data_IF_789089910345
#
_entry.id   IF_789089910345
#
_cell.length_a   1.000
_cell.length_b   1.000
_cell.length_c   1.000
_cell.angle_alpha   90.00
_cell.angle_beta   90.00
_cell.angle_gamma   90.00
#
_symmetry.space_group_name_H-M   'P 1'
#
loop_
_entity.id
_entity.type
_entity.pdbx_description
1 polymer ?
#
# COMPACT_ATOMS: atom_id res chain seq x y z
N UNK A 1 7.60 -55.12 -0.04
CA UNK A 1 7.50 -53.56 0.89
C UNK A 1 7.91 -52.50 -0.05
N UNK A 2 6.78 -51.60 -0.96
CA UNK A 2 6.93 -50.97 -1.62
C UNK A 2 7.31 -49.74 -0.85
N UNK A 3 8.35 -49.21 -0.21
CA UNK A 3 8.54 -47.66 0.14
C UNK A 3 7.46 -46.97 -1.10
N UNK A 4 6.68 -46.13 -0.11
CA UNK A 4 6.17 -44.86 -0.91
C UNK A 4 7.09 -43.71 -0.04
N UNK A 5 7.56 -43.40 -1.30
CA UNK A 5 8.80 -41.90 -1.55
C UNK A 5 7.48 -41.07 -0.60
N UNK A 6 7.60 -40.33 0.45
CA UNK A 6 7.07 -39.43 0.59
C UNK A 6 7.38 -38.31 -0.52
N UNK A 7 6.14 -37.71 -0.77
CA UNK A 7 6.00 -36.17 -1.67
C UNK A 7 6.79 -35.43 -0.60
N UNK A 8 7.98 -34.87 -1.29
CA UNK A 8 8.55 -34.05 -0.47
C UNK A 8 7.57 -32.80 -1.12
N UNK A 9 6.96 -31.78 -0.09
CA UNK A 9 5.80 -30.78 -0.63
C UNK A 9 7.17 -29.92 -1.40
N UNK A 10 6.89 -29.31 -2.49
CA UNK A 10 7.62 -28.66 -3.13
C UNK A 10 8.08 -27.11 -2.93
N UNK A 11 9.26 -26.88 -2.24
CA UNK A 11 9.59 -25.84 -1.50
C UNK A 11 9.91 -25.02 -2.76
N UNK A 12 9.94 -23.26 -3.03
CA UNK A 12 10.61 -22.77 -4.07
C UNK A 12 11.76 -22.60 -3.78
N UNK A 13 12.23 -23.04 -5.21
CA UNK A 13 14.08 -23.11 -4.65
C UNK A 13 14.65 -21.90 -4.99
N UNK A 14 15.27 -21.04 -4.37
CA UNK A 14 16.02 -19.88 -4.77
C UNK A 14 16.50 -19.73 -5.72
N UNK A 15 17.19 -20.48 -6.65
CA UNK A 15 17.50 -20.37 -7.77
C UNK A 15 16.48 -20.08 -9.16
N UNK A 16 15.37 -20.37 -8.70
CA UNK A 16 13.80 -20.01 -9.16
C UNK A 16 13.33 -18.70 -8.70
N UNK A 17 13.82 -17.77 -8.00
CA UNK A 17 13.31 -16.78 -7.80
C UNK A 17 14.22 -15.14 -8.60
N UNK A 18 13.80 -14.98 -9.34
CA UNK A 18 14.40 -13.42 -10.24
C UNK A 18 13.76 -12.08 -9.15
N UNK A 19 14.36 -11.48 -9.05
CA UNK A 19 14.55 -10.19 -8.74
C UNK A 19 14.99 -9.01 -9.52
N UNK A 20 14.36 -8.56 -10.28
CA UNK A 20 14.42 -7.45 -11.20
C UNK A 20 13.93 -6.00 -10.79
N UNK A 21 15.40 -5.37 -10.53
CA UNK A 21 15.10 -4.10 -9.60
C UNK A 21 15.03 -2.61 -10.73
N UNK A 22 14.10 -2.14 -10.58
CA UNK A 22 13.89 -0.78 -11.55
C UNK A 22 14.39 0.28 -10.41
N UNK A 23 15.50 1.22 -10.98
CA UNK A 23 15.59 2.21 -10.39
C UNK A 23 15.08 3.76 -11.11
N UNK A 24 13.99 4.38 -10.87
CA UNK A 24 13.63 5.47 -11.04
C UNK A 24 14.24 6.92 -10.38
N UNK A 25 15.29 7.54 -11.20
CA UNK A 25 16.00 8.90 -10.32
C UNK A 25 14.76 9.75 -10.55
N UNK A 26 15.15 10.61 -9.49
CA UNK A 26 14.39 11.98 -8.86
C UNK A 26 14.29 11.90 -7.49
N UNK A 27 14.08 12.89 -7.41
CA UNK A 27 13.16 13.73 -5.80
C UNK A 27 11.82 12.78 -6.30
N UNK A 28 10.68 12.27 -5.28
CA UNK A 28 10.15 11.98 -5.53
C UNK A 28 9.23 12.45 -3.53
N UNK A 29 7.85 12.99 -4.09
CA UNK A 29 7.21 13.07 -2.48
C UNK A 29 6.49 11.61 -1.98
N UNK A 30 5.58 11.31 -3.20
CA UNK A 30 4.93 10.32 -2.84
C UNK A 30 4.65 8.92 -4.52
N UNK A 31 4.25 8.01 -4.50
CA UNK A 31 4.45 6.86 -5.17
C UNK A 31 2.76 6.06 -4.88
N UNK A 32 1.90 5.57 -6.25
CA UNK A 32 1.00 4.78 -6.04
C UNK A 32 0.51 3.88 -7.23
N UNK A 33 0.38 2.80 -6.95
CA UNK A 33 -0.28 1.79 -8.49
C UNK A 33 -1.69 1.67 -8.38
N UNK A 34 -2.89 1.78 -8.92
CA UNK A 34 -3.84 2.37 -9.21
C UNK A 34 -4.94 1.85 -10.25
N UNK A 35 -5.49 0.88 -10.53
CA UNK A 35 -6.15 0.63 -11.97
C UNK A 35 -5.34 0.74 -13.44
N UNK A 36 -3.96 -0.43 -13.09
CA UNK A 36 -3.32 0.17 -14.34
C UNK A 36 -2.25 1.22 -14.63
N UNK A 37 -2.52 1.93 -13.43
CA UNK A 37 -2.02 3.68 -14.00
C UNK A 37 -0.82 3.47 -12.80
N UNK A 38 0.12 4.16 -13.00
CA UNK A 38 1.10 4.86 -11.56
C UNK A 38 1.64 6.15 -11.40
N UNK A 39 1.46 6.57 -10.48
CA UNK A 39 0.58 7.70 -9.79
C UNK A 39 2.09 8.45 -9.52
N UNK A 40 2.62 8.99 -9.55
CA UNK A 40 3.98 10.03 -9.17
C UNK A 40 4.03 11.27 -8.53
N UNK A 41 3.90 11.59 -7.47
CA UNK A 41 4.22 12.38 -7.15
C UNK A 41 5.69 12.92 -7.24
N UNK A 42 5.83 13.89 -8.46
CA UNK A 42 7.21 14.72 -8.53
C UNK A 42 7.76 15.87 -7.63
N UNK A 43 6.97 16.31 -6.75
CA UNK A 43 6.71 17.31 -5.67
C UNK A 43 5.49 16.86 -4.75
N UNK A 44 5.09 17.77 -3.31
CA UNK A 44 3.94 18.11 -2.97
C UNK A 44 3.11 19.18 -3.59
N UNK A 45 3.28 19.35 -4.97
CA UNK A 45 2.26 19.80 -5.54
C UNK A 45 1.63 19.52 -7.09
N UNK A 46 2.43 18.39 -7.68
CA UNK A 46 2.62 17.58 -8.93
C UNK A 46 2.31 16.27 -8.87
N UNK A 47 0.91 15.72 -9.15
CA UNK A 47 0.96 14.52 -9.88
C UNK A 47 1.07 14.35 -11.04
N UNK A 48 1.97 13.25 -11.60
CA UNK A 48 1.96 12.81 -12.59
C UNK A 48 1.08 11.30 -12.71
N UNK A 49 0.70 11.10 -13.94
CA UNK A 49 0.11 9.94 -13.54
C UNK A 49 -0.23 9.65 -15.05
N UNK A 50 0.97 7.91 -15.41
CA UNK A 50 1.70 7.35 -16.47
C UNK A 50 0.63 6.11 -16.66
N UNK A 51 0.89 5.66 -17.28
CA UNK A 51 0.05 4.53 -18.32
C UNK A 51 1.06 3.13 -17.63
N UNK A 52 0.60 2.23 -16.71
CA UNK A 52 1.85 1.75 -15.60
C UNK A 52 1.46 0.30 -16.76
N UNK A 53 0.51 0.16 -17.52
CA UNK A 53 0.44 -1.26 -18.38
C UNK A 53 1.49 -1.19 -19.94
N UNK A 54 1.36 -0.06 -20.00
CA UNK A 54 2.05 0.38 -21.44
C UNK A 54 3.42 0.70 -20.92
N UNK A 55 3.89 0.99 -20.17
CA UNK A 55 5.40 0.92 -19.44
C UNK A 55 5.99 -0.51 -19.57
N UNK A 56 5.05 -0.60 -18.87
CA UNK A 56 5.60 -2.36 -18.27
C UNK A 56 5.59 -3.55 -19.44
N UNK A 57 4.71 -3.23 -20.32
CA UNK A 57 4.82 -3.79 -21.86
C UNK A 57 5.97 -3.58 -22.10
N UNK A 58 6.28 -2.26 -22.95
CA UNK A 58 7.99 -2.09 -23.39
C UNK A 58 9.19 -2.59 -22.62
N UNK A 59 8.77 -2.49 -21.18
CA UNK A 59 9.82 -2.84 -20.24
C UNK A 59 10.22 -4.49 -20.62
N UNK A 60 9.54 -5.15 -21.43
CA UNK A 60 9.62 -6.69 -21.74
C UNK A 60 10.37 -6.52 -22.74
N UNK A 61 10.61 -5.94 -23.37
CA UNK A 61 11.22 -5.84 -24.93
C UNK A 61 12.73 -5.13 -25.00
N UNK A 62 12.91 -5.08 -23.25
CA UNK A 62 14.36 -4.79 -23.26
C UNK A 62 15.22 -5.63 -22.75
N UNK A 63 16.36 -6.03 -23.52
CA UNK A 63 17.27 -7.29 -23.12
C UNK A 63 18.09 -6.65 -21.88
N UNK A 64 18.15 -7.55 -20.99
CA UNK A 64 18.93 -7.58 -19.24
C UNK A 64 19.70 -8.36 -18.83
N UNK A 65 20.71 -8.40 -19.12
CA UNK A 65 21.67 -9.52 -18.33
C UNK A 65 20.96 -9.76 -16.91
N UNK A 66 20.94 -10.93 -16.80
CA UNK A 66 20.68 -11.67 -15.25
C UNK A 66 21.86 -12.39 -14.93
N UNK A 67 22.38 -11.68 -13.16
CA UNK A 67 23.48 -12.27 -12.43
C UNK A 67 22.81 -13.35 -11.49
N UNK A 68 23.40 -14.14 -11.64
CA UNK A 68 22.50 -15.51 -11.10
C UNK A 68 23.32 -15.82 -10.05
N UNK A 69 24.71 -15.01 -9.17
CA UNK A 69 25.04 -15.09 -7.81
C UNK A 69 24.93 -13.94 -6.97
N UNK A 70 24.20 -13.40 -5.84
CA UNK A 70 24.25 -15.12 -4.86
C UNK A 70 22.42 -16.12 -5.16
N UNK A 71 21.98 -14.87 -6.44
CA UNK A 71 20.96 -15.39 -6.54
C UNK A 71 20.34 -14.52 -7.57
N UNK A 72 19.46 -15.01 -8.97
CA UNK A 72 18.91 -14.17 -10.07
C UNK A 72 18.21 -12.80 -9.75
N UNK A 73 19.19 -11.84 -10.22
CA UNK A 73 19.03 -10.20 -10.25
C UNK A 73 18.80 -9.66 -11.37
N UNK A 74 18.50 -9.04 -11.54
CA UNK A 74 18.34 -7.64 -12.96
C UNK A 74 18.10 -6.67 -12.62
N UNK A 75 18.94 -5.58 -13.25
CA UNK A 75 18.95 -4.33 -12.65
C UNK A 75 18.65 -3.44 -14.11
N UNK A 76 17.78 -2.55 -14.36
CA UNK A 76 17.59 -1.01 -14.87
C UNK A 76 17.46 -0.22 -14.14
N UNK A 77 18.29 1.46 -15.01
CA UNK A 77 17.59 2.63 -14.11
C UNK A 77 17.05 3.43 -15.33
N UNK A 78 15.61 4.14 -14.87
CA UNK A 78 15.18 4.95 -15.77
C UNK A 78 15.45 6.19 -15.17
N UNK A 79 14.82 6.95 -15.98
CA UNK A 79 14.63 8.32 -15.67
C UNK A 79 13.66 8.62 -15.98
N UNK A 80 13.17 10.34 -15.37
CA UNK A 80 11.54 10.48 -16.07
C UNK A 80 11.34 10.69 -17.68
N UNK A 81 12.23 11.53 -18.52
CA UNK A 81 12.29 11.44 -19.84
C UNK A 81 12.08 9.89 -20.26
N UNK A 82 12.53 9.02 -19.69
CA UNK A 82 12.12 7.60 -20.31
C UNK A 82 10.70 7.03 -19.65
N UNK A 83 10.07 8.06 -19.26
CA UNK A 83 8.71 7.70 -18.40
C UNK A 83 7.54 8.53 -19.09
N UNK A 84 7.92 9.87 -19.90
CA UNK A 84 7.27 10.60 -20.70
C UNK A 84 6.48 10.37 -21.72
N UNK A 85 6.55 9.14 -22.39
CA UNK A 85 6.13 8.48 -23.67
C UNK A 85 4.80 7.56 -22.86
N UNK A 86 4.70 7.55 -21.32
CA UNK A 86 3.95 6.81 -20.47
C UNK A 86 2.67 7.75 -19.99
N UNK A 87 3.06 9.05 -20.10
CA UNK A 87 2.35 10.24 -19.31
C UNK A 87 1.19 10.05 -19.99
N UNK A 88 0.03 10.12 -19.14
CA UNK A 88 -1.25 10.37 -19.35
C UNK A 88 -1.87 11.82 -19.03
N UNK A 89 -1.69 12.14 -18.21
CA UNK A 89 -1.95 13.43 -17.15
C UNK A 89 -1.42 13.97 -16.12
N UNK A 90 -1.07 15.19 -15.55
CA UNK A 90 -0.58 15.83 -15.14
C UNK A 90 -1.32 16.40 -14.30
N UNK A 91 -0.98 16.25 -13.04
CA UNK A 91 -2.51 17.35 -11.54
C UNK A 91 -1.54 18.36 -11.28
N UNK A 92 -1.90 19.81 -11.15
CA UNK A 92 -1.42 20.60 -10.32
C UNK A 92 -2.15 20.86 -9.04
N UNK A 93 -1.26 21.15 -7.96
CA UNK A 93 -1.93 21.82 -6.79
C UNK A 93 -1.50 23.12 -6.55
N UNK A 94 -2.22 23.78 -6.14
CA UNK A 94 -2.16 25.56 -5.48
C UNK A 94 -0.62 25.41 -4.10
N UNK A 95 -1.57 24.13 -3.38
CA UNK A 95 -0.97 24.45 -2.12
C UNK A 95 -0.20 22.85 -2.24
N UNK A 96 0.97 22.73 -1.15
CA UNK A 96 1.37 21.32 -0.89
C UNK A 96 0.49 20.45 -0.42
N UNK A 97 0.53 19.46 -0.90
CA UNK A 97 -0.33 18.24 -0.30
C UNK A 97 0.39 17.54 1.24
N UNK A 98 -0.06 16.69 2.01
CA UNK A 98 0.02 16.87 3.36
C UNK A 98 0.90 14.95 2.95
N UNK A 99 -1.05 14.66 2.26
CA UNK A 99 -0.65 12.94 2.32
C UNK A 99 -1.85 12.77 1.26
N UNK A 100 -1.89 11.80 0.56
CA UNK A 100 -3.27 11.58 -0.48
C UNK A 100 -3.01 10.06 -0.40
N UNK A 101 -4.53 9.70 -1.08
CA UNK A 101 -4.81 8.32 -0.82
C UNK A 101 -5.64 8.16 -2.09
N UNK A 102 -5.11 6.85 -3.02
CA UNK A 102 -6.55 6.79 -4.17
C UNK A 102 -7.77 5.77 -4.06
N UNK A 103 -8.89 5.73 -3.95
CA UNK A 103 -10.23 4.87 -3.80
C UNK A 103 -11.10 5.21 -5.03
N UNK A 104 -11.58 4.58 -5.52
CA UNK A 104 -12.44 4.25 -6.40
C UNK A 104 -12.57 5.38 -7.52
N UNK A 105 -10.84 5.43 -7.89
CA UNK A 105 -10.82 6.24 -9.18
C UNK A 105 -11.24 7.60 -8.72
N UNK A 106 -10.71 7.95 -7.17
CA UNK A 106 -11.23 9.44 -6.34
C UNK A 106 -10.00 9.25 -6.14
N UNK A 107 -9.25 10.62 -6.07
CA UNK A 107 -7.89 10.80 -4.84
C UNK A 107 -8.58 11.68 -3.85
N UNK A 108 -8.03 11.01 -2.85
CA UNK A 108 -8.19 11.67 -1.49
C UNK A 108 -7.08 12.22 -1.45
N UNK A 109 -6.99 13.75 -1.19
CA UNK A 109 -5.75 14.75 -0.73
C UNK A 109 -5.90 15.53 0.45
N UNK A 110 -4.79 16.00 1.15
CA UNK A 110 -5.44 16.94 2.31
C UNK A 110 -4.00 17.99 2.03
N UNK A 111 -4.16 19.08 1.93
CA UNK A 111 -3.27 20.42 2.34
C UNK A 111 -3.46 21.62 3.44
N UNK A 112 -2.90 22.25 3.91
CA UNK A 112 -3.21 23.29 5.25
C UNK A 112 -4.81 23.84 4.74
N UNK A 113 -5.09 23.98 3.73
CA UNK A 113 -6.33 24.67 4.06
C UNK A 113 -7.84 23.29 3.99
N UNK A 114 -7.61 22.27 3.59
CA UNK A 114 -8.47 20.80 4.28
C UNK A 114 -8.30 19.82 3.71
N UNK A 115 -9.39 18.43 3.92
CA UNK A 115 -9.80 17.44 3.15
C UNK A 115 -10.29 17.81 1.86
N UNK A 116 -10.03 17.00 1.07
CA UNK A 116 -10.30 17.05 -0.74
C UNK A 116 -10.68 15.62 -1.38
N UNK A 117 -11.45 15.50 -2.16
CA UNK A 117 -11.80 14.43 -3.15
C UNK A 117 -11.30 15.34 -4.00
N UNK A 118 -11.09 14.36 -5.06
CA UNK A 118 -11.13 14.73 -6.56
C UNK A 118 -11.21 13.73 -7.43
N UNK A 119 -12.23 13.61 -8.88
CA UNK A 119 -12.56 11.96 -9.54
C UNK A 119 -11.36 12.52 -10.12
N UNK A 120 -10.91 11.58 -11.22
CA UNK A 120 -9.72 11.11 -11.72
C UNK A 120 -10.68 10.30 -13.42
N UNK A 121 -11.57 9.96 -12.95
CA UNK A 121 -12.99 9.50 -14.22
C UNK A 121 -12.84 10.97 -15.35
N UNK A 122 -13.44 12.05 -14.66
CA UNK A 122 -13.56 13.10 -15.49
C UNK A 122 -12.17 14.16 -15.39
N UNK A 123 -12.81 14.65 -16.92
CA UNK A 123 -11.25 15.33 -17.20
C UNK A 123 -11.82 16.98 -16.60
N UNK A 124 -13.03 17.29 -16.90
CA UNK A 124 -13.87 18.71 -16.22
C UNK A 124 -14.13 18.64 -14.56
N UNK A 125 -13.48 17.40 -13.82
CA UNK A 125 -13.79 16.67 -12.30
C UNK A 125 -13.58 18.10 -11.39
N UNK A 126 -14.11 18.79 -10.47
CA UNK A 126 -13.38 20.15 -9.71
C UNK A 126 -12.91 19.46 -8.21
N UNK A 127 -11.99 20.03 -7.95
CA UNK A 127 -11.75 19.59 -6.54
C UNK A 127 -12.56 19.55 -5.36
N UNK A 128 -13.07 18.90 -4.68
CA UNK A 128 -14.54 19.16 -3.68
C UNK A 128 -13.51 19.26 -2.77
N UNK A 129 -13.89 20.63 -1.90
CA UNK A 129 -13.45 20.09 -0.45
C UNK A 129 -14.77 19.57 0.66
N UNK A 130 -14.14 18.30 1.21
CA UNK A 130 -15.28 17.79 2.30
C UNK A 130 -15.08 18.22 3.28
N UNK A 131 -13.75 18.52 4.24
CA UNK A 131 -13.54 19.00 5.38
C UNK A 131 -12.54 20.42 5.31
N UNK A 132 -12.84 21.75 6.70
CA UNK A 132 -11.81 22.11 6.67
C UNK A 132 -10.97 21.90 7.36
N UNK A 133 -10.49 21.02 8.03
CA UNK A 133 -9.52 20.36 8.91
C UNK A 133 -8.52 19.80 8.58
N UNK A 134 -7.20 20.33 8.67
CA UNK A 134 -6.12 19.76 7.66
C UNK A 134 -6.05 18.37 8.32
N UNK A 135 -5.54 17.36 7.33
CA UNK A 135 -5.13 15.81 7.74
C UNK A 135 -3.89 15.79 7.81
N UNK A 136 -2.91 15.09 8.01
CA UNK A 136 -1.89 14.71 7.79
C UNK A 136 -1.43 13.81 7.44
N UNK A 137 -2.35 12.74 7.26
CA UNK A 137 -2.09 11.01 7.27
C UNK A 137 -3.67 10.51 7.15
N UNK A 138 -3.46 9.94 6.10
CA UNK A 138 -4.92 9.37 5.46
C UNK A 138 -4.25 8.15 5.16
N UNK A 139 -5.18 7.04 6.25
CA UNK A 139 -5.20 5.96 6.03
C UNK A 139 -6.38 4.75 5.97
N UNK A 140 -5.99 3.81 4.48
CA UNK A 140 -6.95 3.25 3.91
C UNK A 140 -7.14 1.74 4.67
N UNK A 141 -8.52 1.24 5.08
CA UNK A 141 -8.48 0.13 5.34
C UNK A 141 -9.08 -0.62 4.01
N UNK A 142 -8.59 -2.05 4.03
CA UNK A 142 -9.45 -2.88 3.24
C UNK A 142 -10.68 -3.34 3.16
N UNK A 143 -11.59 -2.94 4.35
CA UNK A 143 -12.88 -2.78 4.24
C UNK A 143 -13.36 -1.42 3.86
N UNK A 144 -12.70 -0.70 3.01
CA UNK A 144 -13.42 0.39 2.71
C UNK A 144 -13.57 1.79 3.72
N UNK A 145 -13.13 1.55 5.13
CA UNK A 145 -12.78 3.01 5.54
C UNK A 145 -11.42 3.79 6.13
N UNK A 146 -11.84 4.79 5.83
CA UNK A 146 -10.58 5.91 5.85
C UNK A 146 -10.22 6.42 7.31
N UNK A 147 -9.26 6.14 7.79
CA UNK A 147 -8.42 6.86 9.14
C UNK A 147 -7.95 8.30 8.75
N UNK A 148 -8.39 9.08 9.43
CA UNK A 148 -7.74 10.42 9.30
C UNK A 148 -6.81 10.53 10.17
N UNK A 149 -5.74 11.26 10.38
CA UNK A 149 -4.98 11.57 10.96
C UNK A 149 -4.45 13.38 11.35
N UNK A 150 -5.31 13.98 12.13
CA UNK A 150 -5.82 15.19 12.18
C UNK A 150 -4.42 16.48 13.49
N UNK A 151 -3.51 15.91 13.91
CA UNK A 151 -2.71 16.39 14.98
C UNK A 151 -3.55 16.79 16.20
N UNK A 152 -3.38 17.61 16.69
CA UNK A 152 -4.17 18.29 18.14
C UNK A 152 -5.71 17.90 17.84
N UNK A 153 -6.32 17.98 16.90
CA UNK A 153 -7.75 17.79 16.55
C UNK A 153 -8.12 16.47 16.83
N UNK A 154 -7.17 15.09 16.47
CA UNK A 154 -7.17 14.38 16.86
C UNK A 154 -7.51 13.44 15.77
N UNK A 155 -7.94 11.93 15.99
CA UNK A 155 -8.17 10.87 15.02
C UNK A 155 -9.75 10.92 14.96
N UNK A 156 -9.74 11.11 13.14
CA UNK A 156 -11.27 10.88 12.46
C UNK A 156 -11.09 9.88 11.56
N UNK A 157 -12.55 9.33 11.30
CA UNK A 157 -12.96 8.74 10.19
C UNK A 157 -13.53 9.30 9.22
N UNK A 158 -13.32 9.10 7.75
CA UNK A 158 -14.24 9.31 7.31
C UNK A 158 -14.63 8.01 5.82
N UNK A 159 -15.91 7.65 6.11
CA UNK A 159 -16.93 6.55 5.61
C UNK A 159 -16.90 6.87 4.42
N UNK A 160 -16.04 6.10 3.50
CA UNK A 160 -16.13 5.85 1.67
C UNK A 160 -17.66 4.81 1.26
N UNK A 161 -17.64 4.08 2.28
CA UNK A 161 -19.14 3.35 1.71
C UNK A 161 -19.83 3.51 2.29
N UNK A 162 -21.50 3.45 2.07
CA UNK A 162 -22.33 3.55 2.61
C UNK A 162 -23.06 2.50 3.66
N UNK A 163 -21.94 1.52 3.89
CA UNK A 163 -22.32 0.10 4.46
C UNK A 163 -21.56 0.14 5.88
N UNK A 164 -21.21 1.18 5.85
CA UNK A 164 -21.02 1.65 7.68
C UNK A 164 -21.31 2.96 7.79
N UNK A 165 -21.96 2.54 9.01
CA UNK A 165 -22.21 4.29 9.62
C UNK A 165 -22.48 4.20 11.53
N UNK A 166 -21.91 5.46 11.47
CA UNK A 166 -22.19 5.38 13.42
C UNK A 166 -24.10 5.95 13.55
N UNK A 167 -24.42 5.38 14.64
CA UNK A 167 -25.36 6.16 15.02
C UNK A 167 -25.33 7.36 15.69
N UNK A 168 -23.65 7.11 16.53
CA UNK A 168 -23.32 8.66 17.28
C UNK A 168 -23.74 9.43 16.69
N UNK A 169 -24.37 10.41 16.09
CA UNK A 169 -24.42 11.62 14.95
C UNK A 169 -23.86 12.79 15.75
N UNK A 170 -23.42 12.84 17.03
CA UNK A 170 -22.85 13.96 17.88
C UNK A 170 -21.22 13.98 17.56
N UNK A 171 -20.84 12.96 16.74
CA UNK A 171 -19.19 12.82 16.65
C UNK A 171 -19.41 13.07 15.38
N UNK A 172 -20.58 13.79 14.46
CA UNK A 172 -20.28 14.27 12.72
C UNK A 172 -19.33 15.45 12.89
N UNK A 173 -18.41 15.90 12.27
CA UNK A 173 -17.67 16.75 12.11
C UNK A 173 -17.78 17.36 10.73
N UNK A 174 -18.50 16.72 9.65
CA UNK A 174 -18.60 17.32 8.25
C UNK A 174 -18.88 15.48 7.68
N UNK A 175 -19.99 16.43 6.57
CA UNK A 175 -20.51 14.86 5.76
C UNK A 175 -20.02 13.70 5.52
N UNK A 176 -20.34 12.52 6.63
CA UNK A 176 -19.76 11.24 6.37
C UNK A 176 -18.38 11.52 7.30
N UNK A 177 -17.61 12.45 7.85
CA UNK A 177 -16.52 12.46 8.87
C UNK A 177 -16.48 12.64 10.15
N UNK A 178 -16.38 11.59 11.00
CA UNK A 178 -16.97 11.39 12.58
C UNK A 178 -14.88 11.24 13.36
N UNK A 179 -15.67 12.05 14.38
CA UNK A 179 -14.27 11.64 14.98
C UNK A 179 -14.69 11.05 16.11
N UNK A 180 -13.23 10.18 16.37
CA UNK A 180 -13.05 9.16 17.15
C UNK A 180 -13.02 9.33 18.72
N UNK A 181 -11.66 9.74 18.58
CA UNK A 181 -11.37 10.61 19.53
C UNK A 181 -10.28 11.81 19.56
N UNK A 182 -9.93 12.89 20.43
CA UNK A 182 -9.35 13.96 20.70
C UNK A 182 -7.59 13.73 20.64
N UNK A 183 -6.98 12.94 20.59
CA UNK A 183 -5.99 12.27 21.29
C UNK A 183 -4.95 12.60 20.25
N UNK A 184 -3.65 13.27 20.15
CA UNK A 184 -3.34 13.66 19.02
C UNK A 184 -2.83 12.69 18.17
N UNK A 185 -3.17 12.77 16.79
CA UNK A 185 -2.77 11.74 16.23
C UNK A 185 -1.92 12.45 14.56
N UNK A 186 -0.77 11.87 14.33
CA UNK A 186 0.23 12.15 13.34
C UNK A 186 -0.08 11.30 12.08
N UNK A 187 -0.11 9.57 12.79
CA UNK A 187 -0.04 8.89 11.56
C UNK A 187 -1.51 7.88 12.86
N UNK A 188 -2.40 7.48 11.72
CA UNK A 188 -3.00 6.03 12.39
C UNK A 188 -2.75 4.80 11.34
N UNK A 189 -2.63 3.80 11.90
CA UNK A 189 -2.81 2.11 11.01
C UNK A 189 -3.60 1.52 11.47
N UNK A 190 -4.16 0.49 10.53
CA UNK A 190 -5.53 -0.25 10.98
C UNK A 190 -5.00 -1.19 11.29
N UNK A 191 -5.44 -2.17 12.38
CA UNK A 191 -5.42 -3.52 13.64
C UNK A 191 -7.00 -3.93 13.40
N UNK A 192 -6.90 -4.91 11.61
CA UNK A 192 -8.49 -5.51 11.34
C UNK A 192 -9.63 -4.09 11.31
N UNK A 193 -10.31 -4.57 12.78
CA UNK A 193 -11.75 -3.03 12.89
C UNK A 193 -10.82 -2.41 13.27
N UNK A 194 -10.18 -2.49 14.31
CA UNK A 194 -9.56 -1.18 15.08
C UNK A 194 -7.84 -0.38 14.43
N UNK A 195 -7.96 0.79 15.48
CA UNK A 195 -6.66 1.54 14.75
C UNK A 195 -6.07 1.74 16.25
N UNK A 196 -4.79 2.13 15.77
CA UNK A 196 -3.44 2.70 16.29
C UNK A 196 -2.85 3.37 15.84
N UNK A 197 -3.04 4.98 16.68
CA UNK A 197 -3.19 6.05 16.37
C UNK A 197 -1.43 6.50 17.13
N UNK A 198 -0.56 7.26 16.52
CA UNK A 198 1.04 7.66 16.73
C UNK A 198 1.17 8.86 16.75
N UNK A 199 1.74 9.41 17.44
CA UNK A 199 2.84 10.53 17.77
C UNK A 199 3.99 10.72 16.45
N UNK A 200 4.38 12.07 16.91
CA UNK A 200 5.24 12.43 15.46
C UNK A 200 6.59 12.15 16.53
N UNK A 201 6.73 12.25 17.53
CA UNK A 201 7.87 11.44 18.51
C UNK A 201 7.55 10.75 19.14
N UNK A 202 8.48 9.94 19.99
CA UNK A 202 8.65 8.99 21.26
C UNK A 202 8.10 8.93 22.40
N UNK A 203 7.88 10.86 22.22
CA UNK A 203 7.23 11.16 23.61
C UNK A 203 5.93 11.21 23.79
N UNK A 204 5.11 11.18 22.60
CA UNK A 204 3.86 10.94 22.39
C UNK A 204 3.20 9.83 22.65
N UNK A 205 2.03 9.14 23.57
CA UNK A 205 1.31 8.39 23.91
C UNK A 205 0.64 7.62 22.28
N UNK A 206 0.87 6.27 22.28
CA UNK A 206 0.29 5.70 21.25
C UNK A 206 -1.08 5.21 22.03
N UNK A 207 -2.16 5.42 21.22
CA UNK A 207 -3.61 4.68 21.18
C UNK A 207 -4.10 4.07 20.72
N UNK A 208 -4.66 2.97 20.79
CA UNK A 208 -5.38 1.93 20.58
C UNK A 208 -6.95 2.06 20.76
N UNK A 209 -7.82 2.63 19.60
CA UNK A 209 -9.01 2.69 19.65
C UNK A 209 -9.76 1.74 18.79
N UNK A 210 -10.79 0.75 19.69
CA UNK A 210 -11.09 -0.39 19.71
C UNK A 210 -12.50 -0.05 18.96
N UNK A 211 -13.25 -0.67 17.87
CA UNK A 211 -14.40 -0.74 17.68
C UNK A 211 -14.93 -2.38 17.48
N UNK A 212 -16.42 -2.33 18.20
CA UNK A 212 -17.48 -3.39 17.57
C UNK A 212 -17.98 -3.18 16.65
N UNK A 213 -18.12 -4.30 15.55
CA UNK A 213 -18.98 -3.95 14.46
C UNK A 213 -20.10 -5.39 14.28
N UNK A 214 -21.61 -4.66 13.63
CA UNK A 214 -22.46 -5.06 14.01
C UNK A 214 -23.36 -4.95 12.95
N UNK A 215 -23.43 -6.26 11.90
CA UNK A 215 -24.02 -5.63 10.42
C UNK A 215 -23.78 -4.50 9.82
N UNK A 216 -22.74 -3.73 9.60
CA UNK A 216 -22.33 -2.25 9.17
C UNK A 216 -21.95 -1.39 10.32
N UNK A 217 -22.81 -1.51 11.55
CA UNK A 217 -22.93 -0.49 12.40
C UNK A 217 -21.65 -0.50 12.93
N UNK A 218 -20.67 0.96 13.29
CA UNK A 218 -19.29 1.06 14.37
C UNK A 218 -19.52 1.53 15.88
N UNK A 219 -19.50 0.64 16.32
CA UNK A 219 -19.32 1.22 18.02
C UNK A 219 -18.09 1.30 18.27
N UNK A 220 -17.75 2.71 19.07
CA UNK A 220 -16.43 2.97 19.45
C UNK A 220 -16.59 2.18 20.96
N UNK A 221 -15.42 0.95 21.29
CA UNK A 221 -15.81 0.48 22.61
C UNK A 221 -14.79 0.97 23.15
N UNK A 222 -13.81 1.62 23.12
CA UNK A 222 -12.40 2.15 23.89
C UNK A 222 -11.32 3.54 23.20
N UNK A 223 -10.78 4.05 23.90
CA UNK A 223 -9.40 4.36 22.94
C UNK A 223 -8.51 4.36 24.68
N UNK A 224 -7.35 3.38 24.12
CA UNK A 224 -6.57 3.11 25.29
C UNK A 224 -4.99 3.53 25.41
N UNK A 225 -4.40 4.35 26.23
CA UNK A 225 -2.80 4.21 25.57
C UNK A 225 -2.41 2.94 25.62
N UNK A 226 -1.36 2.63 25.08
CA UNK A 226 -0.31 1.23 24.89
C UNK A 226 0.77 1.10 25.72
N UNK A 227 0.61 1.67 26.62
CA UNK A 227 1.68 1.89 27.44
C UNK A 227 2.00 1.14 28.63
N UNK A 228 0.95 -0.31 28.27
CA UNK A 228 1.18 -1.39 28.37
C UNK A 228 1.90 -2.85 27.81
N UNK A 229 2.08 -2.71 26.55
CA UNK A 229 2.81 -3.44 25.56
C UNK A 229 4.46 -3.16 25.38
N UNK A 230 5.07 -4.28 25.88
CA UNK A 230 6.31 -4.38 25.68
C UNK A 230 6.53 -4.49 24.12
N UNK A 231 7.57 -3.94 23.43
CA UNK A 231 8.07 -4.37 22.22
C UNK A 231 7.25 -3.42 21.00
N UNK A 232 8.39 -2.51 20.12
CA UNK A 232 8.48 -2.18 18.88
C UNK A 232 7.00 -1.85 18.29
N UNK A 233 6.76 -0.66 18.66
CA UNK A 233 5.60 -0.52 17.19
C UNK A 233 7.06 0.00 15.79
N UNK A 234 6.65 -1.21 15.07
CA UNK A 234 7.15 -1.15 13.50
C UNK A 234 6.12 -0.90 12.65
N UNK A 235 6.19 0.13 11.94
CA UNK A 235 5.46 0.57 10.74
C UNK A 235 5.10 -0.24 10.05
N UNK A 236 3.65 -0.86 9.69
CA UNK A 236 3.17 -1.36 8.76
C UNK A 236 2.34 -0.32 7.99
N UNK A 237 2.90 0.94 7.30
CA UNK A 237 1.98 1.00 6.26
C UNK A 237 1.09 -0.33 5.81
N UNK A 238 0.29 -0.59 6.71
CA UNK A 238 -0.47 -1.68 5.34
C UNK A 238 -1.50 -1.35 4.61
N UNK A 239 -0.70 -0.84 3.77
CA UNK A 239 -1.77 -0.50 2.11
C UNK A 239 -1.94 -1.77 1.92
N UNK A 240 -2.62 -2.79 2.36
CA UNK A 240 -3.58 -3.91 1.85
C UNK A 240 -4.01 -3.66 0.40
N UNK A 241 -3.63 -3.75 -0.73
CA UNK A 241 -3.76 -4.73 -1.52
C UNK A 241 -5.30 -4.73 -1.55
N UNK A 242 -5.94 -3.63 -2.83
CA UNK A 242 -7.12 -3.95 -3.58
C UNK A 242 -6.54 -5.41 -4.44
N UNK A 243 -7.23 -7.08 -3.40
CA UNK A 243 -7.12 -8.14 -4.44
C UNK A 243 -7.80 -7.61 -5.42
N UNK A 244 -6.85 -7.59 -6.87
CA UNK A 244 -7.46 -7.94 -7.90
C UNK A 244 -7.78 -9.49 -7.79
N UNK A 245 -8.35 -9.90 -7.12
CA UNK A 245 -8.79 -11.40 -7.07
C UNK A 245 -9.78 -11.32 -7.83
N UNK A 246 -10.42 -12.35 -8.99
CA UNK A 246 -11.71 -12.66 -9.56
C UNK A 246 -12.51 -12.92 -8.93
N UNK A 247 -12.22 -13.01 -6.98
CA UNK A 247 -13.73 -13.12 -6.07
C UNK A 247 -14.61 -12.48 -6.20
N UNK A 248 -16.01 -12.32 -5.93
CA UNK A 248 -16.62 -11.42 -5.59
C UNK A 248 -16.26 -11.13 -4.75
N UNK A 249 -16.29 -9.73 -4.17
CA UNK A 249 -16.45 -9.13 -2.93
C UNK A 249 -17.81 -9.86 -1.81
N UNK A 250 -17.63 -10.27 -0.91
CA UNK A 250 -18.73 -11.03 -0.02
C UNK A 250 -19.87 -10.12 0.23
N UNK A 251 -19.82 -8.79 -0.20
CA UNK A 251 -20.98 -8.36 0.09
C UNK A 251 -22.02 -7.73 -1.06
N UNK A 252 -22.95 -7.79 -0.52
CA UNK A 252 -24.52 -7.22 -1.64
C UNK A 252 -24.12 -6.45 -1.90
N UNK A 253 -23.45 -5.14 -1.27
CA UNK A 253 -23.46 -3.41 -1.94
C UNK A 253 -22.62 -3.19 -3.23
N UNK A 254 -23.18 -3.15 -4.16
CA UNK A 254 -22.37 -3.24 -5.50
C UNK A 254 -20.72 -3.41 -5.57
N UNK A 255 -20.26 -3.40 -5.73
CA UNK A 255 -18.67 -3.55 -6.26
C UNK A 255 -17.97 -2.77 -5.62
N UNK A 256 -18.00 -2.36 -4.35
CA UNK A 256 -16.46 -1.88 -3.62
C UNK A 256 -15.42 -2.07 -4.46
N UNK A 257 -15.19 -3.05 -5.10
CA UNK A 257 -13.99 -2.81 -5.75
C UNK A 257 -13.77 -3.84 -7.01
N UNK A 258 -15.32 -3.33 -7.74
CA UNK A 258 -15.27 -3.94 -9.22
C UNK A 258 -13.94 -2.74 -9.94
N UNK A 259 -12.98 -3.39 -10.76
CA UNK A 259 -11.85 -3.37 -11.57
C UNK A 259 -13.48 -3.10 -12.59
N UNK A 260 -12.97 -1.92 -13.40
CA UNK A 260 -13.65 -2.10 -14.93
C UNK A 260 -12.74 -3.08 -15.12
N UNK A 261 -13.54 -4.76 -15.58
CA UNK A 261 -13.02 -5.20 -16.22
C UNK A 261 -12.15 -4.70 -17.54
N UNK A 262 -11.26 -3.86 -17.81
CA UNK A 262 -11.41 -4.16 -19.36
C UNK A 262 -11.80 -5.36 -20.63
N UNK A 263 -12.84 -5.47 -21.06
CA UNK A 263 -13.36 -6.59 -21.31
C UNK A 263 -12.19 -7.18 -22.30
N UNK A 264 -10.87 -7.18 -22.54
CA UNK A 264 -9.85 -7.70 -23.00
C UNK A 264 -9.24 -8.67 -22.49
N UNK A 265 -9.49 -9.87 -22.93
CA UNK A 265 -8.68 -10.86 -22.51
C UNK A 265 -7.41 -10.76 -22.58
N UNK A 266 -6.33 -10.62 -21.91
CA UNK A 266 -5.32 -10.52 -22.02
C UNK A 266 -4.51 -11.79 -22.22
N UNK A 267 -3.81 -12.06 -22.52
CA UNK A 267 -2.63 -13.13 -22.85
C UNK A 267 -1.81 -13.07 -21.77
N UNK A 268 -2.37 -13.88 -20.46
CA UNK A 268 -1.53 -14.01 -18.92
C UNK A 268 -0.10 -14.35 -19.49
N UNK A 269 1.40 -13.96 -19.13
CA UNK A 269 2.56 -14.42 -19.11
C UNK A 269 2.37 -15.00 -17.43
N UNK A 270 2.73 -16.51 -17.64
CA UNK A 270 2.90 -16.97 -16.73
C UNK A 270 4.23 -16.90 -15.25
N UNK A 271 5.50 -16.42 -16.39
CA UNK A 271 6.93 -16.13 -15.04
C UNK A 271 6.28 -15.01 -14.44
N UNK A 272 5.65 -13.81 -14.71
CA UNK A 272 5.32 -12.37 -13.96
C UNK A 272 4.22 -12.81 -12.75
N UNK A 273 3.10 -14.01 -13.58
CA UNK A 273 2.01 -14.04 -12.45
C UNK A 273 1.99 -14.83 -11.50
N UNK A 274 3.33 -15.33 -11.04
CA UNK A 274 3.04 -16.76 -10.88
C UNK A 274 2.70 -16.94 -9.26
N UNK A 275 2.02 -18.21 -8.73
CA UNK A 275 0.88 -18.32 -7.94
C UNK A 275 2.22 -19.04 -6.78
N UNK A 276 3.51 -19.21 -6.92
CA UNK A 276 4.25 -19.64 -5.71
C UNK A 276 4.67 -18.93 -4.77
N UNK A 277 5.27 -17.76 -5.55
CA UNK A 277 5.73 -16.52 -5.32
C UNK A 277 4.38 -15.52 -4.06
N UNK A 278 4.46 -15.37 -3.19
CA UNK A 278 3.63 -14.31 -2.09
C UNK A 278 4.85 -13.63 -1.64
N UNK A 279 4.63 -12.58 -1.61
CA UNK A 279 5.39 -11.25 -0.76
C UNK A 279 4.49 -10.64 0.39
N UNK A 280 4.69 -10.68 1.33
CA UNK A 280 3.55 -10.53 2.80
C UNK A 280 4.64 -9.29 3.86
N UNK A 281 4.42 -8.53 4.22
CA UNK A 281 4.99 -8.04 5.65
C UNK A 281 4.88 -8.94 6.91
N UNK A 282 5.21 -8.59 7.44
CA UNK A 282 5.85 -9.51 8.67
C UNK A 282 5.07 -8.15 10.16
N UNK A 283 3.96 -9.31 10.49
CA UNK A 283 3.32 -8.76 11.23
C UNK A 283 4.09 -8.41 12.84
N UNK A 284 3.75 -7.81 13.58
CA UNK A 284 4.47 -7.23 14.89
C UNK A 284 4.42 -8.51 15.64
N UNK A 285 5.41 -8.75 16.48
CA UNK A 285 5.19 -9.78 17.45
C UNK A 285 4.16 -9.91 17.95
N UNK A 286 3.19 -8.84 18.74
CA UNK A 286 2.05 -9.35 19.48
C UNK A 286 0.98 -9.65 18.47
N UNK A 287 0.91 -9.53 17.41
CA UNK A 287 -0.20 -9.97 16.13
C UNK A 287 0.57 -11.47 15.44
N UNK A 288 1.53 -11.71 15.74
CA UNK A 288 1.61 -13.34 15.60
C UNK A 288 1.28 -14.41 16.45
N UNK A 289 0.15 -14.66 15.30
CA UNK A 289 -0.89 -16.28 16.19
C UNK A 289 -0.22 -17.33 15.10
N UNK A 290 -0.02 -17.15 14.08
CA UNK A 290 0.28 -18.37 12.98
C UNK A 290 2.17 -17.79 12.48
N UNK A 291 2.66 -19.20 12.71
CA UNK A 291 3.58 -19.60 11.24
C UNK A 291 3.83 -19.17 10.34
N UNK A 292 4.43 -18.16 9.18
CA UNK A 292 4.52 -18.32 7.82
C UNK A 292 5.05 -19.15 7.25
N UNK A 293 4.74 -19.36 5.86
CA UNK A 293 4.94 -20.63 4.85
C UNK A 293 6.38 -20.23 4.96
N UNK A 294 7.04 -21.16 4.90
CA UNK A 294 8.80 -21.15 4.36
C UNK A 294 9.20 -20.05 3.24
N UNK A 295 7.80 -20.66 2.17
CA UNK A 295 8.26 -20.04 0.96
C UNK A 295 7.49 -18.33 0.45
N UNK A 296 7.23 -18.20 1.90
CA UNK A 296 6.63 -16.36 1.31
C UNK A 296 8.13 -15.39 1.55
N UNK A 297 7.94 -14.63 0.85
CA UNK A 297 8.90 -13.35 1.07
C UNK A 297 8.63 -12.56 2.16
N UNK A 298 9.09 -12.52 2.78
CA UNK A 298 8.68 -11.78 4.50
C UNK A 298 9.67 -10.62 4.17
N UNK A 299 8.42 -9.23 4.14
CA UNK A 299 9.24 -8.22 4.40
C UNK A 299 9.65 -7.38 5.54
N UNK A 300 10.51 -7.48 6.52
CA UNK A 300 10.60 -7.17 7.50
C UNK A 300 10.97 -5.27 7.86
N UNK A 301 10.16 -4.75 7.79
CA UNK A 301 10.46 -3.00 7.94
C UNK A 301 10.71 -2.95 9.20
N UNK A 302 11.02 -3.44 10.38
CA UNK A 302 11.94 -3.65 11.27
C UNK A 302 13.38 -2.79 11.62
N UNK A 303 13.43 -1.47 12.23
CA UNK A 303 14.57 -0.72 12.89
C UNK A 303 15.89 -1.62 13.51
N UNK A 304 17.38 -1.89 12.43
CA UNK A 304 17.85 -0.57 12.32
C UNK A 304 18.14 -1.05 10.67
N UNK A 305 17.54 -2.14 9.85
CA UNK A 305 17.51 -2.88 8.95
C UNK A 305 16.16 -3.29 8.62
N UNK A 306 15.84 -2.89 7.05
CA UNK A 306 14.87 -3.21 6.54
C UNK A 306 15.33 -4.33 5.51
N UNK A 307 14.46 -5.34 5.58
CA UNK A 307 14.72 -6.81 5.17
C UNK A 307 13.94 -7.17 4.29
N UNK A 308 14.02 -7.98 3.10
CA UNK A 308 13.44 -9.29 2.77
C UNK A 308 13.90 -10.50 2.72
N UNK A 309 13.08 -11.11 3.27
CA UNK A 309 13.88 -12.85 3.68
C UNK A 309 12.77 -13.80 3.23
N UNK A 310 13.88 -14.73 2.71
CA UNK A 310 12.99 -16.13 1.84
C UNK A 310 14.06 -17.18 2.78
N UNK A 311 12.86 -17.82 3.31
CA UNK A 311 13.49 -19.10 4.08
C UNK A 311 14.58 -19.27 4.82
N UNK A 312 14.21 -17.77 6.01
CA UNK A 312 15.61 -17.62 6.78
C UNK A 312 16.62 -16.86 6.16
N UNK A 313 16.98 -16.32 5.06
CA UNK A 313 17.67 -15.86 4.40
C UNK A 313 17.48 -14.20 3.93
N UNK A 314 18.07 -13.21 4.45
CA UNK A 314 17.84 -12.27 3.71
C UNK A 314 18.52 -12.09 2.55
N UNK A 315 16.80 -11.88 1.33
CA UNK A 315 17.43 -11.84 -0.10
C UNK A 315 17.92 -10.26 -1.01
N UNK A 316 17.24 -9.49 0.31
CA UNK A 316 17.19 -7.70 0.25
C UNK A 316 17.82 -7.20 1.93
N UNK A 317 18.72 -6.75 1.80
CA UNK A 317 18.88 -5.52 2.95
C UNK A 317 19.15 -3.90 2.19
N UNK A 318 18.26 -3.43 3.08
CA UNK A 318 18.38 -1.74 2.98
C UNK A 318 18.44 -0.71 4.30
N UNK A 319 19.34 0.07 4.11
CA UNK A 319 19.27 0.65 5.73
C UNK A 319 17.90 1.55 6.32
N UNK A 320 17.35 1.37 7.20
CA UNK A 320 15.93 1.80 7.34
C UNK A 320 15.82 3.21 7.39
N UNK A 321 16.71 4.17 7.89
CA UNK A 321 16.96 5.38 7.73
C UNK A 321 17.34 6.15 6.33
N UNK A 322 17.71 5.25 5.21
CA UNK A 322 17.38 5.55 3.74
C UNK A 322 15.79 5.56 3.39
N UNK A 323 14.93 5.14 3.92
CA UNK A 323 13.60 4.33 3.33
C UNK A 323 12.64 5.60 3.43
N UNK A 324 12.10 6.61 2.93
CA UNK A 324 11.15 7.66 2.99
C UNK A 324 9.79 6.81 3.19
N UNK A 325 8.92 5.92 2.25
CA UNK A 325 8.01 5.00 2.35
C UNK A 325 8.40 3.85 1.58
N UNK A 326 7.19 2.85 1.52
CA UNK A 326 7.67 2.01 0.91
C UNK A 326 6.34 1.05 0.53
N UNK A 327 6.12 0.59 -0.55
CA UNK A 327 4.39 -0.60 -0.66
C UNK A 327 4.95 -1.72 -1.54
N UNK A 328 3.67 -2.48 -0.82
CA UNK A 328 3.96 -3.69 -1.28
C UNK A 328 2.26 -4.12 -1.97
N UNK A 329 2.70 -4.43 -3.96
CA UNK A 329 1.79 -5.08 -4.23
C UNK A 329 1.58 -6.27 -4.73
N UNK A 330 0.81 -6.97 -4.21
CA UNK A 330 0.65 -7.97 -4.54
C UNK A 330 0.31 -8.74 -6.08
N UNK A 331 -0.64 -7.63 -6.55
CA UNK A 331 -0.64 -8.20 -8.28
C UNK A 331 -1.29 -6.84 -8.97
N UNK A 332 -0.52 -6.53 -9.98
CA UNK A 332 -0.94 -5.64 -11.33
C UNK A 332 -1.45 -6.61 -11.92
N UNK A 333 -1.72 -5.90 -13.79
CA UNK A 333 -2.41 -7.30 -14.77
C UNK A 333 -1.25 -7.54 -15.57
N UNK A 334 -0.07 -6.98 -15.22
CA UNK A 334 1.21 -8.02 -15.84
C UNK A 334 2.32 -8.44 -14.35
N UNK A 335 2.15 -8.25 -13.79
CA UNK A 335 2.79 -8.44 -12.43
C UNK A 335 2.49 -9.03 -10.78
N UNK A 336 3.31 -9.52 -10.23
CA UNK A 336 2.54 -9.96 -8.98
C UNK A 336 3.84 -9.91 -7.70
N UNK A 337 3.77 -9.88 -6.55
CA UNK A 337 4.87 -9.41 -5.72
C UNK A 337 5.83 -8.46 -5.98
N UNK A 338 5.21 -7.28 -5.80
CA UNK A 338 6.05 -5.91 -6.15
C UNK A 338 6.22 -5.41 -4.52
N UNK A 339 7.62 -5.12 -4.46
CA UNK A 339 8.33 -4.09 -3.07
C UNK A 339 8.29 -2.71 -4.06
N UNK A 340 7.90 -1.85 -3.75
CA UNK A 340 7.79 -0.44 -4.03
C UNK A 340 8.73 0.44 -2.84
N UNK A 341 9.64 0.99 -3.13
CA UNK A 341 10.99 1.46 -2.18
C UNK A 341 11.53 3.03 -2.65
N UNK A 342 10.70 4.32 -1.82
CA UNK A 342 11.17 5.77 -2.11
C UNK A 342 12.55 5.51 -1.27
N UNK A 343 13.29 6.51 -2.09
CA UNK A 343 14.63 6.69 -1.59
C UNK A 343 14.95 8.19 -1.47
N UNK A 344 15.70 8.95 -0.60
CA UNK A 344 15.51 10.74 -0.76
C UNK A 344 15.89 10.83 -2.51
N UNK A 345 16.44 10.04 -3.73
CA UNK A 345 17.07 10.41 -4.59
C UNK A 345 16.67 9.40 -5.77
N UNK A 346 15.74 8.33 -4.98
CA UNK A 346 15.05 7.62 -6.15
C UNK A 346 13.84 6.86 -5.82
N UNK A 347 13.05 6.52 -6.60
CA UNK A 347 12.00 5.36 -6.64
C UNK A 347 12.35 3.94 -6.94
N UNK A 348 12.58 3.17 -5.94
CA UNK A 348 13.30 1.82 -6.73
C UNK A 348 11.88 0.56 -6.36
N UNK A 349 11.61 -0.03 -7.81
CA UNK A 349 10.81 -0.63 -7.97
C UNK A 349 11.09 -2.15 -7.70
N UNK A 350 11.37 -3.43 -7.00
CA UNK A 350 11.56 -4.79 -6.54
C UNK A 350 10.36 -5.22 -7.10
N UNK A 351 10.40 -6.47 -8.16
CA UNK A 351 9.63 -7.36 -8.56
C UNK A 351 9.95 -8.82 -8.79
N UNK A 352 9.54 -9.13 -8.11
CA UNK A 352 9.58 -10.81 -7.63
C UNK A 352 8.97 -11.56 -8.64
N UNK A 353 9.48 -12.43 -9.25
CA UNK A 353 9.26 -13.44 -10.70
C UNK A 353 9.76 -14.88 -10.26
N UNK A 354 9.24 -15.88 -11.13
CA UNK A 354 9.46 -17.04 -10.87
C UNK A 354 10.34 -17.25 -12.13
N UNK A 355 11.78 -17.82 -12.11
CA UNK A 355 12.05 -18.67 -13.42
C UNK A 355 11.83 -20.14 -13.62
N UNK A 356 11.19 -20.28 -14.83
CA UNK A 356 11.41 -21.64 -15.32
C UNK A 356 12.18 -22.05 -15.55
N UNK A 357 13.09 -22.61 -15.40
CA UNK A 357 14.29 -23.54 -16.28
C UNK A 357 13.48 -24.64 -17.56
#
# INVERSE_FOLDING_TARGET
MKDRGLERGAWMDKEHLLMTKIIIEGDFHDFQLYSGKFYLWTNQKTLNIYNWNKWMQQLTLIDRPIYLEPQPTEQLRVTLDDLAPFLERTLSFSESIYDSALFNHTLYFSDYTGFYRYSLVRKDAEKIRIWEQPVYSISLSPRGRMALSAGEAGLFEYLLSSYYYYEQLERQVATRVYQLNSYYASQAIWDHHDLIQSGRSQSELTYKTQFDEQKGQLHIMNSLPMTQLSDSLTSSVQEYLLPLSLNPPSMQDGLLFSFEMDQQNVKKNHLYRSKSVRLIEELPASLKSSSYSPDFLLVIPASPVFKVILQNEAILELPRQEIQKFRIYNRTRHYRNQLHVLLDESLTLYLFTEINR
#
